data_IF_902692671450
#
_entry.id   IF_902692671450
#
_cell.length_a   1.000
_cell.length_b   1.000
_cell.length_c   1.000
_cell.angle_alpha   90.00
_cell.angle_beta   90.00
_cell.angle_gamma   90.00
#
_symmetry.space_group_name_H-M   'P 1'
#
loop_
_entity.id
_entity.type
_entity.pdbx_description
1 polymer ?
#
# COMPACT_ATOMS: atom_id res chain seq x y z
N UNK A 1 -11.65 -17.58 0.79
CA UNK A 1 -12.81 -16.62 0.65
C UNK A 1 -12.41 -15.22 1.37
N UNK A 2 -12.42 -13.78 0.68
CA UNK A 2 -11.98 -12.91 1.77
C UNK A 2 -13.60 -12.45 1.66
N UNK A 3 -13.74 -12.05 3.12
CA UNK A 3 -14.93 -11.15 3.47
C UNK A 3 -15.71 -10.51 2.98
N UNK A 4 -16.81 -9.98 1.99
CA UNK A 4 -17.01 -8.62 1.85
C UNK A 4 -17.36 -7.71 3.00
N UNK A 5 -16.23 -6.63 3.27
CA UNK A 5 -16.26 -5.37 4.02
C UNK A 5 -15.47 -6.01 5.37
N UNK A 6 -14.58 -6.72 5.47
CA UNK A 6 -13.76 -7.12 6.76
C UNK A 6 -12.31 -6.82 5.98
N UNK A 7 -11.86 -5.81 7.13
CA UNK A 7 -9.90 -5.52 6.96
C UNK A 7 -9.88 -7.34 7.28
N UNK A 8 -8.70 -7.30 6.65
CA UNK A 8 -8.02 -8.55 6.68
C UNK A 8 -6.28 -8.15 6.88
N UNK A 9 -5.63 -8.49 7.80
CA UNK A 9 -4.09 -8.61 8.25
C UNK A 9 -3.63 -9.47 7.21
N UNK A 10 -2.98 -8.91 6.21
CA UNK A 10 -2.00 -9.62 5.57
C UNK A 10 -1.09 -10.44 6.36
N UNK A 11 -0.71 -11.69 6.41
CA UNK A 11 0.40 -12.40 7.04
C UNK A 11 1.68 -11.56 6.45
N UNK A 12 2.95 -11.67 6.94
CA UNK A 12 4.05 -10.15 6.67
C UNK A 12 4.62 -11.32 5.34
N UNK A 13 4.49 -12.70 5.05
CA UNK A 13 5.19 -13.82 4.19
C UNK A 13 4.41 -13.73 3.39
N UNK A 14 2.73 -13.63 3.16
CA UNK A 14 2.07 -13.51 1.94
C UNK A 14 1.89 -12.11 1.02
N UNK A 15 1.78 -11.99 0.30
CA UNK A 15 2.01 -10.54 -0.76
C UNK A 15 2.82 -9.65 -1.08
N UNK A 16 4.45 -9.97 0.14
CA UNK A 16 4.89 -9.37 -0.09
C UNK A 16 5.65 -8.58 -0.99
N UNK A 17 5.63 -8.61 -2.55
CA UNK A 17 6.29 -8.33 -3.51
C UNK A 17 5.27 -7.18 -3.75
N UNK A 18 3.83 -7.25 -3.90
CA UNK A 18 2.65 -6.66 -4.03
C UNK A 18 2.30 -5.67 -3.41
N UNK A 19 3.03 -5.60 -2.08
CA UNK A 19 3.33 -4.88 -0.95
C UNK A 19 3.80 -3.48 -1.02
N UNK A 20 5.40 -4.24 -1.38
CA UNK A 20 6.54 -3.49 -1.53
C UNK A 20 6.17 -2.36 -2.90
N UNK A 21 5.32 -3.14 -3.96
CA UNK A 21 5.36 -2.27 -5.69
C UNK A 21 4.64 -1.44 -5.04
N UNK A 22 3.23 -1.33 -4.27
CA UNK A 22 2.36 -0.31 -3.94
C UNK A 22 3.09 0.82 -2.66
N UNK A 23 3.63 0.45 -1.75
CA UNK A 23 4.50 0.78 -0.94
C UNK A 23 5.61 2.28 -2.31
N UNK A 24 6.06 1.27 -2.86
CA UNK A 24 7.01 2.39 -3.50
C UNK A 24 6.23 3.06 -4.60
N UNK A 25 5.20 2.78 -4.76
CA UNK A 25 4.44 3.82 -5.73
C UNK A 25 3.80 4.85 -4.87
N UNK A 26 3.52 4.53 -3.73
CA UNK A 26 3.14 5.58 -2.96
C UNK A 26 3.75 6.75 -2.48
N UNK A 27 4.84 6.00 -2.14
CA UNK A 27 6.24 7.17 -1.85
C UNK A 27 6.23 7.92 -2.87
N UNK A 28 6.57 7.50 -4.44
CA UNK A 28 7.03 7.86 -5.53
C UNK A 28 5.90 9.19 -5.75
N UNK A 29 4.61 9.06 -5.37
CA UNK A 29 3.89 10.02 -5.68
C UNK A 29 3.66 10.85 -5.26
N UNK A 30 3.94 10.40 -3.98
CA UNK A 30 3.43 11.86 -2.36
C UNK A 30 4.96 12.48 -2.95
N UNK A 31 6.27 12.27 -3.21
CA UNK A 31 7.36 12.76 -4.00
C UNK A 31 7.03 14.20 -4.71
N UNK A 32 6.52 13.09 -5.87
CA UNK A 32 5.76 14.09 -7.03
C UNK A 32 4.89 15.27 -6.76
N UNK A 33 4.07 15.06 -6.08
CA UNK A 33 2.85 15.71 -5.23
C UNK A 33 2.89 16.97 -4.41
N UNK A 34 4.05 16.43 -3.48
CA UNK A 34 4.97 17.37 -2.51
C UNK A 34 5.96 18.11 -2.83
N UNK A 35 6.60 17.36 -3.83
CA UNK A 35 7.88 17.76 -4.03
C UNK A 35 8.85 17.50 -2.83
N UNK A 36 8.83 16.30 -2.34
CA UNK A 36 9.61 15.89 -1.56
C UNK A 36 10.81 14.82 -1.94
N UNK A 37 11.42 14.01 -0.98
CA UNK A 37 12.68 13.22 -1.19
C UNK A 37 12.52 12.35 -0.35
N UNK A 38 11.34 11.62 0.06
CA UNK A 38 11.33 10.01 1.00
C UNK A 38 11.70 9.59 0.11
N UNK A 39 12.75 8.59 0.52
CA UNK A 39 13.34 7.54 0.18
C UNK A 39 12.43 6.34 1.10
N UNK A 40 12.06 5.00 -0.23
CA UNK A 40 11.00 4.08 1.09
C UNK A 40 12.04 3.31 1.25
N UNK A 41 12.10 2.61 2.78
CA UNK A 41 12.92 1.74 3.22
C UNK A 41 12.33 0.12 2.91
N UNK A 42 11.00 0.15 3.83
CA UNK A 42 10.17 -1.48 3.83
C UNK A 42 9.23 -1.46 4.47
N UNK A 43 8.19 -2.55 3.62
CA UNK A 43 6.79 -2.41 4.51
C UNK A 43 7.00 -2.81 5.86
N UNK A 44 5.96 -2.10 6.54
CA UNK A 44 5.85 -3.11 8.24
C UNK A 44 5.23 -3.62 8.47
N UNK A 45 3.69 -3.47 7.59
CA UNK A 45 2.55 -3.99 7.79
C UNK A 45 1.71 -3.33 6.51
N UNK A 46 0.78 -4.64 6.16
CA UNK A 46 -0.34 -3.85 5.09
C UNK A 46 -1.59 -4.58 5.85
N UNK A 47 -2.65 -4.06 5.33
CA UNK A 47 -3.92 -4.48 5.49
C UNK A 47 -4.66 -4.57 4.63
N UNK A 48 -5.42 -5.40 4.55
CA UNK A 48 -6.58 -5.34 2.76
C UNK A 48 -8.05 -5.24 3.63
N UNK A 49 -8.95 -4.76 2.72
CA UNK A 49 -9.92 -3.85 3.17
C UNK A 49 -10.68 -4.36 1.50
N UNK A 50 -11.63 -5.43 1.33
CA UNK A 50 -13.16 -5.53 0.01
C UNK A 50 -13.82 -4.38 0.09
N UNK A 51 -13.88 -3.58 -0.94
CA UNK A 51 -14.83 -2.73 -0.97
C UNK A 51 -15.10 -2.92 -2.51
N UNK A 52 -15.37 -1.67 -3.18
CA UNK A 52 -15.72 -1.77 -4.91
C UNK A 52 -14.52 -2.14 -5.48
N UNK A 53 -13.53 -2.61 -4.70
CA UNK A 53 -12.28 -2.78 -5.46
C UNK A 53 -11.23 -3.32 -3.82
N UNK A 54 -9.96 -3.19 -4.08
CA UNK A 54 -9.38 -3.78 -2.83
C UNK A 54 -8.42 -2.34 -2.58
N UNK A 55 -8.59 -2.32 -1.58
CA UNK A 55 -8.07 -1.09 -0.54
C UNK A 55 -7.21 -1.65 0.27
N UNK A 56 -5.67 -1.23 0.09
CA UNK A 56 -4.45 -0.98 0.56
C UNK A 56 -4.10 -0.37 1.67
N UNK A 57 -4.22 -0.70 3.30
CA UNK A 57 -3.44 0.30 3.94
C UNK A 57 -1.88 0.16 4.24
N UNK A 58 -1.41 0.60 3.66
CA UNK A 58 0.29 -0.28 3.64
C UNK A 58 1.39 0.73 4.75
N UNK A 59 1.41 0.73 6.31
CA UNK A 59 2.40 1.01 7.17
C UNK A 59 3.75 0.86 6.12
N UNK A 60 4.48 1.66 6.10
CA UNK A 60 5.67 1.69 5.52
C UNK A 60 6.99 2.39 6.14
N UNK A 61 7.97 2.13 6.42
CA UNK A 61 9.46 3.19 6.88
C UNK A 61 9.84 3.86 5.28
N UNK A 62 9.79 4.97 5.34
CA UNK A 62 10.71 5.89 4.85
C UNK A 62 11.80 7.10 5.30
N UNK A 63 13.10 6.82 4.76
CA UNK A 63 14.06 8.11 5.20
C UNK A 63 13.95 9.38 4.19
N UNK A 64 13.49 10.02 5.33
CA UNK A 64 13.58 11.77 4.58
C UNK A 64 14.86 12.38 5.70
N UNK A 65 15.73 12.65 4.20
CA UNK A 65 17.31 13.66 4.75
C UNK A 65 17.90 12.43 5.52
N UNK A 66 17.57 11.36 5.81
CA UNK A 66 18.21 10.43 6.95
C UNK A 66 17.55 10.02 7.79
N UNK A 67 16.69 10.79 8.42
CA UNK A 67 15.71 10.54 9.36
C UNK A 67 14.74 9.34 9.05
N UNK A 68 15.04 8.33 9.45
CA UNK A 68 13.92 7.30 9.65
C UNK A 68 12.37 7.92 10.02
N UNK A 69 11.14 7.61 9.48
CA UNK A 69 9.76 7.86 9.83
C UNK A 69 9.04 6.38 9.73
N UNK A 70 8.22 6.55 10.08
CA UNK A 70 6.65 5.28 9.60
C UNK A 70 5.83 6.31 9.54
N UNK A 71 4.86 6.07 7.98
CA UNK A 71 4.23 6.53 6.88
C UNK A 71 2.82 5.72 7.23
N UNK A 72 1.74 5.93 7.10
CA UNK A 72 1.11 5.41 6.67
C UNK A 72 0.35 6.00 4.94
N UNK A 73 0.27 4.78 4.13
CA UNK A 73 -0.22 5.47 2.97
C UNK A 73 -1.47 3.96 2.55
N UNK A 74 -2.55 4.42 1.62
CA UNK A 74 -3.81 4.08 1.44
C UNK A 74 -4.08 3.98 0.17
N UNK A 75 -3.93 3.10 -0.71
CA UNK A 75 -3.97 2.65 -1.98
C UNK A 75 -5.64 2.03 -2.31
N UNK A 76 -5.95 2.76 -3.46
CA UNK A 76 -7.41 2.10 -3.51
C UNK A 76 -6.71 1.27 -5.23
N UNK A 77 -6.87 0.40 -5.51
CA UNK A 77 -6.80 -0.72 -6.46
C UNK A 77 -8.27 -1.30 -6.88
N UNK A 78 -8.92 -0.26 -7.98
CA UNK A 78 -10.23 -0.67 -8.08
C UNK A 78 -10.56 -2.40 -9.30
N UNK A 79 -10.92 -2.59 -8.71
CA UNK A 79 -11.64 -3.91 -9.44
C UNK A 79 -11.61 -3.73 -11.02
N UNK A 80 -11.43 -4.06 -11.71
CA UNK A 80 -11.61 -3.91 -13.70
C UNK A 80 -12.53 -5.84 -13.62
N UNK A 81 -13.48 -5.46 -13.34
CA UNK A 81 -14.81 -6.35 -13.52
C UNK A 81 -15.05 -6.17 -15.35
N UNK A 82 -14.53 -6.38 -16.30
CA UNK A 82 -13.88 -7.05 -17.79
C UNK A 82 -15.11 -7.86 -17.66
N UNK A 83 -16.30 -7.71 -17.96
CA UNK A 83 -17.47 -8.08 -18.20
C UNK A 83 -17.42 -9.85 -18.73
N UNK A 84 -17.25 -10.30 -17.81
CA UNK A 84 -17.57 -12.00 -18.42
C UNK A 84 -19.08 -12.12 -18.29
N UNK A 85 -19.85 -11.72 -19.62
CA UNK A 85 -21.27 -11.91 -19.79
C UNK A 85 -21.03 -12.55 -21.68
#
# INVERSE_FOLDING_TARGET
MALLGGIKEVPANQNSVEADELARFAVNEHNKKENALLEFSKVVKVKEQVVSGTMYHITLEASDGGQKKVYEAKIWVKFAWVLMS
#
